data_IF_228132372520
#
_entry.id   IF_228132372520
#
_cell.length_a   1.000
_cell.length_b   1.000
_cell.length_c   1.000
_cell.angle_alpha   90.00
_cell.angle_beta   90.00
_cell.angle_gamma   90.00
#
_symmetry.space_group_name_H-M   'P 1'
#
loop_
_entity.id
_entity.type
_entity.pdbx_description
1 polymer ?
#
# COMPACT_ATOMS: atom_id res chain seq x y z
N UNK A 1 26.52 19.20 33.89
CA UNK A 1 26.77 19.50 32.46
C UNK A 1 26.99 17.72 31.60
N UNK A 2 26.28 16.91 31.05
CA UNK A 2 26.38 17.19 29.57
C UNK A 2 26.49 15.79 29.23
N UNK A 3 25.29 14.92 28.40
CA UNK A 3 24.43 15.40 27.54
C UNK A 3 23.27 14.89 27.77
N UNK A 4 22.09 15.24 27.19
CA UNK A 4 21.15 14.50 27.07
C UNK A 4 20.08 14.73 25.96
N UNK A 5 21.13 13.86 24.58
CA UNK A 5 21.20 13.71 22.64
C UNK A 5 21.63 12.47 23.04
N UNK A 6 20.47 11.00 23.21
CA UNK A 6 21.03 10.18 22.09
C UNK A 6 19.31 10.03 21.78
N UNK A 7 19.47 10.84 21.15
CA UNK A 7 18.06 11.15 19.94
C UNK A 7 18.68 11.71 18.75
N UNK A 8 18.28 10.67 18.11
CA UNK A 8 18.96 10.25 16.17
C UNK A 8 19.70 9.15 15.97
N UNK A 9 19.28 8.08 15.91
CA UNK A 9 20.44 6.88 15.35
C UNK A 9 19.70 5.46 15.42
N UNK A 10 18.40 5.57 15.09
CA UNK A 10 17.61 4.37 14.36
C UNK A 10 17.51 4.83 13.07
N UNK A 11 18.31 3.92 12.38
CA UNK A 11 18.34 3.89 10.95
C UNK A 11 17.75 2.03 11.18
N UNK A 12 16.10 2.13 10.22
CA UNK A 12 16.06 0.98 10.20
C UNK A 12 15.88 -0.41 11.09
N UNK A 13 15.16 -0.50 11.98
CA UNK A 13 14.34 -1.72 12.86
C UNK A 13 13.12 -1.71 12.55
N UNK A 14 12.28 -2.07 11.16
CA UNK A 14 11.50 -2.47 10.59
C UNK A 14 10.56 -3.57 12.18
N UNK A 15 9.74 -2.96 12.63
CA UNK A 15 8.80 -3.18 13.64
C UNK A 15 7.32 -2.47 13.17
N UNK A 16 6.48 -3.88 13.41
CA UNK A 16 5.23 -3.36 13.55
C UNK A 16 4.95 -2.07 14.04
N UNK A 17 4.30 -0.77 13.73
CA UNK A 17 4.36 0.11 14.57
C UNK A 17 3.02 0.65 14.53
N UNK A 18 2.35 1.05 15.53
CA UNK A 18 1.32 1.62 15.51
C UNK A 18 1.44 2.97 16.28
N UNK A 19 1.42 4.19 15.89
CA UNK A 19 1.43 5.98 16.30
C UNK A 19 0.26 6.21 16.17
N UNK A 20 -0.05 7.54 16.96
CA UNK A 20 -0.80 8.18 16.89
C UNK A 20 -0.55 9.54 17.36
N UNK A 21 -1.24 10.68 16.37
CA UNK A 21 -1.09 12.36 16.63
C UNK A 21 -0.75 12.88 15.40
N UNK A 22 -0.36 14.23 15.44
CA UNK A 22 -0.01 15.16 14.21
C UNK A 22 0.55 14.45 12.92
N UNK A 23 -0.14 14.07 12.09
CA UNK A 23 0.94 13.62 10.57
C UNK A 23 1.82 14.52 9.82
N UNK A 24 2.98 14.62 9.86
CA UNK A 24 3.57 15.39 9.25
C UNK A 24 5.02 14.65 7.88
N UNK A 25 4.96 15.39 7.11
CA UNK A 25 5.63 14.99 5.65
C UNK A 25 6.54 15.44 5.54
N UNK A 26 7.65 15.19 5.16
CA UNK A 26 8.73 15.87 4.39
C UNK A 26 9.10 14.91 3.30
N UNK A 27 9.46 15.49 2.15
CA UNK A 27 9.22 15.02 0.72
C UNK A 27 8.98 15.26 -0.32
N UNK A 28 8.46 14.24 -0.90
CA UNK A 28 7.42 14.57 -2.15
C UNK A 28 7.19 12.86 -3.10
N UNK A 29 6.15 12.88 -3.62
CA UNK A 29 5.58 11.53 -4.13
C UNK A 29 6.77 11.39 -4.93
N UNK A 30 7.81 9.93 -5.16
CA UNK A 30 6.78 8.33 -4.58
C UNK A 30 7.70 8.46 -3.06
N UNK A 31 9.05 9.18 -3.04
CA UNK A 31 9.06 9.60 -1.27
C UNK A 31 9.05 10.02 -0.42
N UNK A 32 8.41 9.82 0.67
CA UNK A 32 8.02 10.75 1.86
C UNK A 32 8.77 10.08 2.87
N UNK A 33 9.13 11.19 3.80
CA UNK A 33 9.29 10.54 5.19
C UNK A 33 8.09 11.20 6.27
N UNK A 34 7.40 10.05 6.87
CA UNK A 34 6.17 10.38 7.13
C UNK A 34 6.89 10.35 9.01
N UNK A 35 6.65 10.91 9.91
CA UNK A 35 6.57 11.70 11.32
C UNK A 35 4.89 11.36 11.66
N UNK A 36 4.81 11.43 12.89
CA UNK A 36 3.98 11.23 13.19
C UNK A 36 3.81 11.35 14.99
N UNK A 37 3.02 12.72 15.35
CA UNK A 37 3.74 13.24 16.97
C UNK A 37 5.27 13.39 16.89
N UNK A 38 5.50 13.33 18.44
CA UNK A 38 7.22 13.21 18.74
C UNK A 38 7.68 12.15 18.56
N UNK A 39 6.94 10.92 18.40
CA UNK A 39 7.19 9.31 18.39
C UNK A 39 7.48 8.76 17.40
N UNK A 40 7.54 9.06 16.57
CA UNK A 40 7.28 7.71 14.88
C UNK A 40 7.95 8.70 13.67
N UNK A 41 9.04 8.31 13.27
CA UNK A 41 9.20 8.84 12.44
C UNK A 41 10.04 7.21 10.91
N UNK A 42 9.02 7.50 9.79
CA UNK A 42 9.99 6.22 8.55
C UNK A 42 9.90 6.59 7.23
N UNK A 43 10.26 5.98 6.53
CA UNK A 43 10.35 6.13 5.22
C UNK A 43 9.37 5.39 4.49
N UNK A 44 8.77 6.41 3.63
CA UNK A 44 7.36 5.52 3.09
C UNK A 44 7.33 5.88 1.57
N UNK A 45 7.77 4.77 0.70
CA UNK A 45 7.62 4.76 -0.63
C UNK A 45 5.87 4.53 -1.31
N UNK A 46 5.69 5.29 -1.73
CA UNK A 46 4.43 5.47 -2.20
C UNK A 46 4.01 5.69 -3.99
N UNK A 47 3.24 4.58 -4.24
CA UNK A 47 2.88 4.64 -6.14
C UNK A 47 2.86 6.08 -6.18
N UNK A 48 3.36 6.70 -7.37
CA UNK A 48 3.54 8.20 -7.78
C UNK A 48 2.24 8.50 -7.97
N UNK A 49 1.40 8.28 -7.77
CA UNK A 49 -0.58 8.38 -7.60
C UNK A 49 -0.99 8.70 -6.44
N UNK A 50 -0.49 8.65 -5.65
CA UNK A 50 -0.51 9.07 -3.95
C UNK A 50 0.08 10.24 -3.76
N UNK A 51 -0.56 11.07 -3.52
CA UNK A 51 -0.32 12.58 -3.09
C UNK A 51 -0.64 12.34 -1.75
N UNK A 52 -0.01 11.94 -0.65
CA UNK A 52 -0.29 12.47 0.72
C UNK A 52 0.02 13.69 1.44
N UNK A 53 0.42 14.48 0.14
CA UNK A 53 0.64 15.64 1.39
C UNK A 53 -0.61 16.64 1.91
N UNK A 54 -2.31 15.85 1.00
CA UNK A 54 -3.55 16.07 1.58
C UNK A 54 -3.54 15.79 2.79
N UNK A 55 -2.81 14.94 3.55
CA UNK A 55 -2.98 14.47 4.74
C UNK A 55 -2.13 15.35 6.07
N UNK A 56 -1.74 16.32 5.49
CA UNK A 56 -0.20 16.92 6.37
C UNK A 56 -1.39 17.90 7.31
N UNK A 57 -0.54 17.55 8.64
CA UNK A 57 -1.32 18.09 9.83
C UNK A 57 -2.15 17.93 10.23
N UNK A 58 -2.96 16.45 9.93
CA UNK A 58 -4.40 16.04 10.48
C UNK A 58 -3.78 14.96 11.32
N UNK A 59 -4.86 14.89 12.60
CA UNK A 59 -4.70 13.99 13.76
C UNK A 59 -5.32 12.94 12.89
N UNK A 60 -4.08 11.96 12.91
CA UNK A 60 -3.98 10.35 12.44
C UNK A 60 -3.57 9.13 13.44
N UNK A 61 -4.24 7.77 13.76
CA UNK A 61 -3.31 7.04 13.64
C UNK A 61 -2.78 6.19 12.75
N UNK A 62 -1.19 5.61 12.47
CA UNK A 62 -0.76 5.09 11.17
C UNK A 62 0.08 3.91 12.21
N UNK A 63 -0.31 2.67 11.20
CA UNK A 63 0.09 1.96 11.50
C UNK A 63 0.82 1.05 10.19
N UNK A 64 2.33 0.63 10.80
CA UNK A 64 2.97 -0.20 9.86
C UNK A 64 2.97 -1.60 9.94
N UNK A 65 3.02 -2.58 9.19
CA UNK A 65 3.26 -4.21 9.19
C UNK A 65 4.73 -4.29 8.59
N UNK A 66 5.61 -5.01 9.11
CA UNK A 66 6.83 -5.18 8.27
C UNK A 66 6.55 -6.81 7.82
N UNK A 67 6.38 -6.78 6.72
CA UNK A 67 6.46 -7.85 5.87
C UNK A 67 6.99 -7.97 4.50
N UNK A 68 8.44 -8.36 3.98
CA UNK A 68 8.42 -8.40 2.70
C UNK A 68 10.07 -7.59 2.58
N UNK A 69 10.65 -8.09 1.47
CA UNK A 69 11.84 -7.39 1.16
C UNK A 69 12.32 -6.07 0.83
N UNK A 70 13.11 -5.68 0.94
CA UNK A 70 13.70 -3.77 0.10
C UNK A 70 12.79 -2.96 0.86
N UNK A 71 12.89 -2.60 1.66
CA UNK A 71 12.40 -1.50 2.98
C UNK A 71 10.65 -1.21 2.57
N UNK A 72 10.30 -1.67 1.53
CA UNK A 72 8.78 -1.81 1.28
C UNK A 72 7.95 -2.26 2.65
N UNK A 73 6.56 -1.07 2.94
CA UNK A 73 6.16 -1.20 4.27
C UNK A 73 4.62 -1.22 3.66
N UNK A 74 4.12 -2.19 4.31
CA UNK A 74 2.38 -2.05 4.42
C UNK A 74 2.01 -0.83 5.34
N UNK A 75 1.32 -0.11 4.79
CA UNK A 75 0.65 1.22 6.09
C UNK A 75 -0.35 1.29 5.23
N UNK A 76 -1.18 1.65 6.97
CA UNK A 76 -2.57 2.19 6.98
C UNK A 76 -2.48 3.69 7.73
N UNK A 77 -3.69 4.51 7.75
CA UNK A 77 -3.66 5.59 7.77
C UNK A 77 -5.01 5.95 7.99
N UNK A 78 -5.18 5.99 9.07
CA UNK A 78 -6.75 6.52 9.47
C UNK A 78 -7.12 7.93 10.62
N UNK A 79 -7.75 8.51 9.99
CA UNK A 79 -7.85 9.68 10.67
C UNK A 79 -9.80 9.22 11.85
N UNK A 80 -10.22 10.47 12.62
CA UNK A 80 -11.46 10.30 13.20
C UNK A 80 -12.40 9.42 12.56
N UNK A 81 -12.47 9.29 11.58
CA UNK A 81 -13.47 8.89 10.78
C UNK A 81 -13.31 7.65 10.50
N UNK A 82 -12.49 6.84 10.43
CA UNK A 82 -11.61 6.12 10.28
C UNK A 82 -10.61 5.89 9.15
N UNK A 83 -10.37 4.57 8.32
CA UNK A 83 -9.45 4.53 7.25
C UNK A 83 -9.30 5.54 6.18
N UNK A 84 -8.05 6.25 5.84
CA UNK A 84 -7.71 7.35 4.96
C UNK A 84 -7.17 6.91 3.80
N UNK A 85 -6.12 5.98 4.05
CA UNK A 85 -4.97 5.60 3.52
C UNK A 85 -4.51 4.65 3.67
N UNK A 86 -4.84 2.97 2.67
CA UNK A 86 -3.73 1.95 2.75
C UNK A 86 -2.81 1.84 1.65
N UNK A 87 -1.59 1.49 1.72
CA UNK A 87 -0.58 1.16 0.63
C UNK A 87 -0.42 -0.83 1.33
N UNK A 88 -0.43 -1.81 0.40
CA UNK A 88 -0.28 -2.81 0.60
C UNK A 88 0.93 -3.27 0.06
N UNK A 89 2.01 -3.85 0.17
CA UNK A 89 2.94 -4.06 -0.17
C UNK A 89 3.28 -5.94 -0.23
N UNK A 90 1.93 -6.58 -0.20
CA UNK A 90 2.23 -7.74 0.14
C UNK A 90 1.89 -8.14 1.65
N UNK A 91 1.30 -7.58 1.98
CA UNK A 91 0.10 -7.70 3.27
C UNK A 91 -0.83 -8.93 3.15
N UNK A 92 -1.44 -9.66 4.03
CA UNK A 92 -2.31 -10.11 3.77
C UNK A 92 -3.78 -9.31 3.57
N UNK A 93 -4.84 -9.95 1.92
CA UNK A 93 -6.01 -9.22 1.52
C UNK A 93 -6.58 -9.07 3.04
N UNK A 94 -6.53 -10.15 4.16
CA UNK A 94 -7.56 -10.51 5.35
C UNK A 94 -7.70 -9.25 5.81
N UNK A 95 -6.50 -8.60 6.19
CA UNK A 95 -6.12 -7.23 6.90
C UNK A 95 -6.74 -6.52 6.75
N UNK A 96 -6.62 -5.43 5.47
CA UNK A 96 -7.33 -4.59 4.83
C UNK A 96 -8.94 -5.18 5.02
N UNK A 97 -9.23 -6.38 4.29
CA UNK A 97 -10.96 -6.94 4.45
C UNK A 97 -10.95 -6.14 5.71
N UNK A 98 -10.68 -6.95 6.72
CA UNK A 98 -11.28 -6.85 8.02
C UNK A 98 -11.49 -5.20 8.72
N UNK A 99 -10.69 -3.77 7.79
CA UNK A 99 -10.87 -2.29 8.09
C UNK A 99 -12.27 -2.20 7.51
N UNK A 100 -11.98 -2.77 6.32
CA UNK A 100 -13.19 -2.31 4.90
C UNK A 100 -14.63 -2.94 5.40
N UNK A 101 -14.65 -3.97 6.71
CA UNK A 101 -15.83 -4.35 7.59
C UNK A 101 -16.62 -5.45 6.31
N UNK A 102 -16.34 -5.71 5.79
CA UNK A 102 -16.49 -6.77 4.25
C UNK A 102 -15.42 -6.98 3.58
N UNK A 103 -15.27 -8.41 2.91
CA UNK A 103 -14.20 -9.10 1.40
C UNK A 103 -14.72 -7.87 0.94
N UNK A 104 -13.93 -6.64 0.88
CA UNK A 104 -14.12 -5.43 -0.28
C UNK A 104 -13.08 -6.26 -1.42
N UNK A 105 -11.94 -6.83 -1.11
CA UNK A 105 -10.72 -6.95 -1.77
C UNK A 105 -10.20 -8.35 -1.95
N UNK A 106 -10.50 -9.28 -3.17
CA UNK A 106 -9.91 -10.55 -3.34
C UNK A 106 -8.76 -10.70 -4.48
N UNK A 107 -8.67 -11.65 -4.58
CA UNK A 107 -7.81 -12.04 -6.04
C UNK A 107 -8.72 -12.26 -7.05
N UNK A 108 -8.33 -11.66 -8.05
CA UNK A 108 -9.41 -12.52 -9.33
C UNK A 108 -8.61 -13.87 -9.49
N UNK A 109 -9.59 -14.57 -10.40
CA UNK A 109 -9.44 -15.93 -11.02
C UNK A 109 -7.95 -15.45 -11.88
N UNK A 110 -7.32 -16.11 -11.87
CA UNK A 110 -5.94 -16.21 -13.29
C UNK A 110 -6.79 -15.98 -14.49
N UNK A 111 -5.68 -14.53 -15.31
CA UNK A 111 -6.32 -13.94 -16.25
C UNK A 111 -5.18 -14.34 -17.46
N UNK A 112 -3.76 -15.14 -17.36
CA UNK A 112 -3.34 -15.72 -17.86
C UNK A 112 -2.22 -16.36 -17.61
N UNK A 113 -0.98 -16.99 -18.32
CA UNK A 113 0.17 -17.53 -17.57
C UNK A 113 1.32 -17.20 -19.12
N UNK A 114 2.28 -16.74 -18.07
CA UNK A 114 4.02 -16.74 -18.87
C UNK A 114 4.54 -17.75 -18.24
N UNK A 115 5.84 -18.11 -18.92
CA UNK A 115 6.93 -18.72 -18.39
C UNK A 115 7.85 -18.48 -19.11
N UNK A 116 9.35 -18.69 -18.29
CA UNK A 116 10.53 -18.79 -18.76
C UNK A 116 11.23 -19.92 -18.33
N UNK A 117 13.14 -19.81 -18.44
CA UNK A 117 13.66 -20.83 -18.05
C UNK A 117 13.54 -21.74 -16.63
N UNK A 118 12.63 -20.96 -15.40
CA UNK A 118 13.16 -20.59 -14.39
C UNK A 118 11.83 -20.94 -13.74
N UNK A 119 10.57 -19.58 -14.34
CA UNK A 119 9.62 -19.61 -13.36
C UNK A 119 8.50 -19.79 -13.75
N UNK A 120 7.44 -20.13 -13.85
CA UNK A 120 5.97 -19.96 -14.37
C UNK A 120 5.23 -18.93 -13.14
N UNK A 121 4.61 -18.19 -14.31
CA UNK A 121 4.04 -16.72 -13.46
C UNK A 121 2.66 -16.69 -13.84
N UNK A 122 1.98 -16.56 -12.95
CA UNK A 122 0.26 -16.64 -13.38
C UNK A 122 -0.06 -14.84 -13.49
N UNK A 123 -0.97 -14.50 -13.97
CA UNK A 123 -1.30 -13.06 -13.80
C UNK A 123 -2.31 -13.47 -13.49
N UNK A 124 -2.99 -12.28 -12.53
CA UNK A 124 -4.18 -12.11 -11.90
C UNK A 124 -4.32 -10.47 -11.98
N UNK A 125 -5.49 -10.16 -11.26
CA UNK A 125 -5.88 -8.89 -10.78
C UNK A 125 -6.11 -8.70 -9.63
N UNK A 126 -6.72 -7.31 -8.96
CA UNK A 126 -6.81 -7.31 -8.16
C UNK A 126 -8.65 -7.27 -8.12
N UNK A 127 -9.55 -8.42 -7.49
CA UNK A 127 -11.32 -8.13 -7.55
C UNK A 127 -11.65 -7.24 -6.58
N UNK A 128 -12.17 -6.29 -7.05
CA UNK A 128 -12.52 -5.31 -5.68
C UNK A 128 -14.49 -5.43 -6.09
N UNK A 129 -15.14 -5.98 -4.47
CA UNK A 129 -16.38 -5.45 -4.62
C UNK A 129 -16.90 -4.09 -3.82
N UNK A 130 -17.31 -3.60 -4.68
CA UNK A 130 -17.75 -2.36 -4.16
C UNK A 130 -19.39 -2.27 -4.63
N UNK A 131 -20.39 -1.10 -4.77
CA UNK A 131 -21.32 -0.73 -3.87
C UNK A 131 -22.60 -1.09 -5.13
N UNK A 132 -21.47 -1.16 -6.60
CA UNK A 132 -22.45 -0.75 -7.96
C UNK A 132 -21.77 -2.37 -8.32
N UNK A 133 -21.03 -3.04 -7.98
CA UNK A 133 -20.81 -4.41 -8.79
C UNK A 133 -19.33 -4.79 -7.81
N UNK A 134 -19.00 -5.70 -8.76
CA UNK A 134 -17.46 -6.09 -8.58
C UNK A 134 -16.95 -5.44 -10.01
N UNK A 135 -15.51 -5.76 -10.00
CA UNK A 135 -14.29 -5.04 -10.90
C UNK A 135 -12.87 -5.74 -10.68
N UNK A 136 -12.50 -6.02 -12.15
CA UNK A 136 -11.25 -6.25 -11.88
C UNK A 136 -10.20 -5.37 -12.07
N UNK A 137 -9.48 -5.14 -11.35
CA UNK A 137 -8.22 -4.24 -11.83
C UNK A 137 -6.92 -4.59 -12.20
N UNK A 138 -6.04 -4.47 -13.25
CA UNK A 138 -4.71 -5.33 -13.83
C UNK A 138 -3.55 -4.11 -13.13
N UNK A 139 -2.33 -4.87 -12.94
CA UNK A 139 -1.69 -4.06 -12.15
C UNK A 139 -1.09 -2.87 -13.64
N UNK A 140 -1.04 -1.71 -12.90
CA UNK A 140 -1.08 0.28 -13.53
C UNK A 140 -2.31 0.46 -13.32
N UNK A 141 -3.65 -0.22 -13.29
CA UNK A 141 -4.85 0.67 -13.91
C UNK A 141 -4.74 1.04 -12.09
N UNK A 142 -5.58 1.78 -11.92
CA UNK A 142 -6.58 2.97 -11.11
C UNK A 142 -7.75 3.23 -11.62
N UNK A 143 -9.16 3.21 -10.36
CA UNK A 143 -10.22 3.14 -10.72
C UNK A 143 -10.54 3.79 -9.44
N UNK A 144 -11.94 4.57 -9.57
CA UNK A 144 -13.01 5.03 -8.50
C UNK A 144 -13.96 4.33 -8.75
N UNK A 145 -14.18 3.75 -6.89
CA UNK A 145 -15.37 2.95 -7.11
C UNK A 145 -15.81 3.14 -5.18
N UNK A 146 -16.91 2.93 -5.15
CA UNK A 146 -17.80 3.50 -3.85
C UNK A 146 -17.83 1.94 -3.10
N UNK A 147 -16.96 2.09 -1.53
CA UNK A 147 -16.80 0.62 -0.84
C UNK A 147 -17.64 0.74 0.74
N UNK A 148 -18.64 0.73 1.16
CA UNK A 148 -19.72 1.13 1.95
C UNK A 148 -20.26 2.56 1.75
N UNK A 149 -20.47 2.95 1.01
CA UNK A 149 -21.11 4.35 0.78
C UNK A 149 -19.65 5.32 0.84
N UNK A 150 -18.10 4.89 1.03
CA UNK A 150 -17.24 5.79 0.60
C UNK A 150 -16.41 5.53 -0.55
N UNK A 151 -16.39 7.07 -0.95
CA UNK A 151 -15.57 6.77 -2.21
C UNK A 151 -13.62 5.89 -1.83
N UNK A 152 -13.48 5.19 -2.73
CA UNK A 152 -11.85 5.10 -2.83
C UNK A 152 -11.71 5.40 -4.46
N UNK A 153 -10.05 5.92 -4.11
CA UNK A 153 -9.29 5.16 -5.60
C UNK A 153 -8.44 3.67 -5.18
N UNK A 154 -8.77 3.28 -5.78
CA UNK A 154 -8.04 1.90 -5.77
C UNK A 154 -6.93 1.73 -6.75
N UNK A 155 -5.79 1.71 -6.84
CA UNK A 155 -4.63 1.59 -7.57
C UNK A 155 -3.59 0.01 -7.44
N UNK A 156 -3.82 -0.46 -8.55
CA UNK A 156 -3.01 -1.89 -8.38
C UNK A 156 -1.20 -2.16 -8.61
N UNK A 157 -0.62 -2.03 -8.02
CA UNK A 157 0.74 -1.68 -7.94
C UNK A 157 1.59 -3.71 -9.42
N UNK A 158 1.22 -4.44 -8.52
CA UNK A 158 1.36 -5.71 -8.83
C UNK A 158 0.20 -7.02 -8.62
N UNK A 159 -0.18 -8.14 -9.60
CA UNK A 159 -0.94 -8.94 -9.00
C UNK A 159 -0.77 -10.27 -9.81
N UNK A 160 0.49 -10.86 -9.44
CA UNK A 160 0.77 -12.19 -9.94
C UNK A 160 1.47 -13.41 -9.09
N UNK A 161 1.11 -14.70 -9.47
CA UNK A 161 1.80 -15.44 -8.91
C UNK A 161 3.16 -16.30 -9.40
N UNK A 162 4.37 -16.51 -8.24
CA UNK A 162 5.41 -16.68 -9.16
C UNK A 162 5.62 -18.17 -8.41
N UNK A 163 5.89 -19.39 -9.45
CA UNK A 163 6.23 -21.05 -8.79
C UNK A 163 7.54 -21.10 -9.45
N UNK A 164 8.77 -21.60 -9.07
CA UNK A 164 10.35 -21.96 -9.54
C UNK A 164 9.88 -23.28 -10.17
N UNK A 165 10.09 -23.33 -12.00
CA UNK A 165 10.16 -24.76 -12.08
C UNK A 165 10.63 -25.72 -11.55
N UNK A 166 10.29 -27.03 -11.43
CA UNK A 166 10.82 -28.23 -10.96
C UNK A 166 12.48 -28.14 -12.02
N UNK A 167 13.50 -28.32 -10.71
CA UNK A 167 15.07 -28.59 -11.37
C UNK A 167 15.65 -27.41 -11.68
N UNK A 168 14.97 -26.42 -11.52
CA UNK A 168 15.36 -24.42 -11.79
C UNK A 168 16.30 -24.39 -10.97
N UNK A 169 17.22 -23.75 -10.99
CA UNK A 169 18.31 -23.54 -10.20
C UNK A 169 17.84 -21.80 -9.53
N UNK A 170 17.42 -22.26 -8.24
CA UNK A 170 17.02 -20.78 -7.32
C UNK A 170 17.66 -19.67 -7.60
N UNK A 171 17.40 -18.39 -7.64
CA UNK A 171 18.24 -17.03 -7.96
C UNK A 171 18.71 -16.97 -6.70
N UNK A 172 19.64 -16.15 -6.56
CA UNK A 172 20.59 -15.85 -5.24
C UNK A 172 20.16 -14.66 -4.61
N UNK A 173 19.10 -14.04 -4.94
CA UNK A 173 18.08 -13.44 -4.33
C UNK A 173 16.84 -13.81 -4.24
N UNK A 174 16.30 -14.74 -3.14
CA UNK A 174 14.67 -14.57 -2.78
C UNK A 174 13.67 -13.69 -3.87
N UNK A 175 13.50 -14.37 -5.04
CA UNK A 175 12.43 -13.45 -5.38
C UNK A 175 10.75 -13.75 -5.03
N UNK A 176 10.50 -11.98 -4.65
CA UNK A 176 9.88 -11.49 -4.33
C UNK A 176 8.77 -12.70 -4.43
N UNK A 177 8.21 -13.29 -3.00
CA UNK A 177 6.79 -13.85 -2.79
C UNK A 177 5.61 -13.26 -3.02
N UNK A 178 6.02 -12.05 -3.16
CA UNK A 178 4.74 -10.85 -2.65
C UNK A 178 4.20 -11.10 -4.30
N UNK A 179 2.67 -11.64 -3.89
CA UNK A 179 1.72 -12.19 -5.13
C UNK A 179 0.86 -10.40 -5.85
N UNK A 180 0.42 -10.05 -4.87
CA UNK A 180 -0.33 -9.00 -4.51
C UNK A 180 0.16 -7.56 -3.82
N UNK A 181 -0.08 -6.48 -4.79
CA UNK A 181 0.53 -5.13 -3.57
C UNK A 181 -0.92 -4.52 -4.67
N UNK A 182 -1.29 -3.20 -3.54
CA UNK A 182 -2.14 -2.17 -4.24
C UNK A 182 -2.28 -1.22 -3.15
N UNK A 183 -2.89 -0.55 -3.42
CA UNK A 183 -3.15 1.12 -2.52
C UNK A 183 -4.78 1.59 -2.85
N UNK A 184 -5.01 2.13 -1.50
CA UNK A 184 -6.29 2.55 -1.60
C UNK A 184 -6.11 4.23 -1.00
N UNK A 185 -6.98 4.82 -1.50
CA UNK A 185 -7.25 6.39 -0.85
C UNK A 185 -8.69 6.82 -1.07
N UNK A 186 -8.93 6.87 0.32
CA UNK A 186 -9.93 7.85 0.43
C UNK A 186 -10.11 9.10 -0.31
N UNK A 187 -11.25 9.07 -1.23
CA UNK A 187 -11.39 10.37 -2.37
C UNK A 187 -12.03 11.87 -1.80
N UNK A 188 -12.90 11.57 -1.08
CA UNK A 188 -12.95 12.82 -0.57
C UNK A 188 -11.53 14.44 0.18
N UNK A 189 -10.85 13.37 0.65
CA UNK A 189 -9.86 14.01 0.99
C UNK A 189 -8.25 14.49 0.29
N UNK A 190 -8.81 13.73 -0.52
CA UNK A 190 -7.92 13.83 -1.86
C UNK A 190 -8.03 14.40 -3.21
N UNK A 191 -9.04 15.21 -3.27
CA UNK A 191 -10.07 16.03 -4.14
C UNK A 191 -8.48 17.36 -4.99
N UNK A 192 -7.49 16.90 -5.01
CA UNK A 192 -6.59 17.53 -5.93
C UNK A 192 -5.95 16.97 -7.12
N UNK A 193 -6.39 15.84 -7.79
CA UNK A 193 -5.65 16.20 -9.36
C UNK A 193 -6.89 16.65 -10.48
N UNK A 194 -6.67 17.63 -11.26
CA UNK A 194 -7.53 17.74 -12.04
C UNK A 194 -7.37 16.43 -13.18
N UNK A 195 -8.90 16.39 -13.26
CA UNK A 195 -8.76 15.30 -14.72
C UNK A 195 -7.71 15.82 -15.84
N UNK A 196 -6.80 15.14 -16.51
CA UNK A 196 -6.11 14.93 -17.80
C UNK A 196 -7.37 14.80 -18.80
N UNK A 197 -7.95 15.95 -19.23
CA UNK A 197 -8.36 15.70 -20.78
C UNK A 197 -7.83 15.33 -21.84
N UNK A 198 -8.08 13.94 -21.77
CA UNK A 198 -7.82 13.32 -23.42
C UNK A 198 -8.80 14.40 -24.15
N UNK A 199 -8.29 15.35 -24.54
CA UNK A 199 -8.28 16.00 -26.29
C UNK A 199 -7.91 14.79 -27.15
#
# INVERSE_FOLDING_TARGET
>A
MGDPLETAGVKGDTRDLTATGTLTLSGASPDYTVTVGETAAFDLHVVELADLSALQGDEVTVTTISWGIEDWQSLLVNDASGPVFAVDAGWSLDAVNAWLGTPALAWSEELGATENESWEISHRGLQVTHDDGELVLMPGESQSVSIGGVGWLVTVIQAQDRTIKDGAAMPDCPVLDDPLSYQLQRQELFTSVPTNGRT
#
